data_IF_541963064226
#
_entry.id   IF_541963064226
#
_cell.length_a   1.000
_cell.length_b   1.000
_cell.length_c   1.000
_cell.angle_alpha   90.00
_cell.angle_beta   90.00
_cell.angle_gamma   90.00
#
_symmetry.space_group_name_H-M   'P 1'
#
loop_
_entity.id
_entity.type
_entity.pdbx_description
1 polymer ?
#
# COMPACT_ATOMS: atom_id res chain seq x y z
N UNK A 1 -5.56 -20.63 -15.25
CA UNK A 1 -5.00 -19.92 -14.36
C UNK A 1 -5.95 -18.96 -14.16
N UNK A 2 -5.36 -18.54 -12.27
CA UNK A 2 -6.32 -17.43 -11.57
C UNK A 2 -5.61 -16.32 -11.83
N UNK A 3 -5.82 -15.14 -12.47
CA UNK A 3 -5.05 -14.12 -12.75
C UNK A 3 -5.01 -13.42 -11.33
N UNK A 4 -6.69 -13.42 -11.12
CA UNK A 4 -6.89 -12.50 -9.82
C UNK A 4 -5.98 -13.37 -8.66
N UNK A 5 -5.95 -14.48 -8.51
CA UNK A 5 -5.22 -15.39 -7.19
C UNK A 5 -3.93 -14.46 -7.45
N UNK A 6 -2.97 -14.52 -8.96
CA UNK A 6 -1.47 -14.30 -8.81
C UNK A 6 -1.28 -12.99 -8.99
N UNK A 7 -1.77 -12.26 -9.04
CA UNK A 7 -2.11 -10.35 -8.46
C UNK A 7 -1.82 -10.51 -6.80
N UNK A 8 -3.28 -11.21 -6.56
CA UNK A 8 -3.67 -11.17 -5.11
C UNK A 8 -1.77 -11.27 -4.00
N UNK A 9 -1.63 -12.90 -4.73
CA UNK A 9 -0.24 -13.54 -4.09
C UNK A 9 1.20 -12.44 -4.19
N UNK A 10 1.41 -12.10 -5.06
CA UNK A 10 2.19 -10.66 -5.34
C UNK A 10 2.04 -9.61 -4.73
N UNK A 11 0.86 -9.08 -4.05
CA UNK A 11 0.77 -8.17 -3.82
C UNK A 11 1.08 -8.69 -2.14
N UNK A 12 0.68 -9.46 -1.64
CA UNK A 12 1.17 -9.71 -0.69
C UNK A 12 2.51 -9.88 -0.35
N UNK A 13 3.11 -10.43 -1.10
CA UNK A 13 4.57 -10.61 -1.23
C UNK A 13 5.36 -9.41 -1.18
N UNK A 14 4.57 -8.39 -2.17
CA UNK A 14 5.29 -6.97 -2.18
C UNK A 14 5.07 -6.15 -0.83
N UNK A 15 4.14 -6.25 -0.53
CA UNK A 15 3.97 -5.47 1.19
C UNK A 15 4.38 -5.97 2.28
N UNK A 16 4.54 -7.55 2.16
CA UNK A 16 4.94 -8.25 3.26
C UNK A 16 6.78 -8.04 3.09
N UNK A 17 7.54 -7.81 1.86
CA UNK A 17 8.81 -7.38 2.08
C UNK A 17 8.92 -6.21 2.52
N UNK A 18 7.99 -4.97 2.29
CA UNK A 18 8.36 -3.48 2.70
C UNK A 18 8.05 -3.33 4.13
N UNK A 19 7.35 -4.45 4.62
CA UNK A 19 7.47 -4.56 6.45
C UNK A 19 8.32 -4.87 6.94
N UNK A 20 8.61 -6.41 6.75
CA UNK A 20 9.86 -6.82 6.87
C UNK A 20 10.98 -6.15 7.06
N UNK A 21 11.51 -5.11 5.67
CA UNK A 21 12.78 -4.00 5.47
C UNK A 21 12.04 -3.04 6.75
N UNK A 22 11.27 -3.02 7.54
CA UNK A 22 11.51 -1.73 8.40
C UNK A 22 11.86 -2.48 9.88
N UNK A 23 12.86 -3.48 9.66
CA UNK A 23 13.17 -4.28 11.23
C UNK A 23 12.29 -3.84 12.29
N UNK A 24 11.25 -3.72 12.31
CA UNK A 24 10.37 -3.40 13.15
C UNK A 24 9.33 -4.42 13.46
N UNK A 25 9.31 -5.39 14.75
CA UNK A 25 8.55 -6.37 14.28
C UNK A 25 7.14 -6.25 14.68
N UNK A 26 6.75 -5.35 15.71
CA UNK A 26 5.37 -4.47 15.87
C UNK A 26 4.69 -4.32 14.25
N UNK A 27 5.26 -3.12 13.39
CA UNK A 27 5.05 -3.46 12.13
C UNK A 27 4.94 -4.76 10.95
N UNK A 28 5.62 -5.38 11.77
CA UNK A 28 5.38 -6.87 10.80
C UNK A 28 4.22 -7.52 11.38
N UNK A 29 4.46 -7.86 12.63
CA UNK A 29 3.21 -8.12 12.96
C UNK A 29 1.75 -7.67 12.65
N UNK A 30 1.66 -6.26 12.82
CA UNK A 30 0.77 -5.39 12.24
C UNK A 30 0.53 -6.00 10.88
N UNK A 31 0.98 -5.65 9.92
CA UNK A 31 0.87 -6.30 8.54
C UNK A 31 0.77 -7.67 7.87
N UNK A 32 0.96 -8.70 9.02
CA UNK A 32 0.69 -9.91 8.83
C UNK A 32 -0.91 -9.71 9.17
N UNK A 33 -1.67 -9.48 10.48
CA UNK A 33 -2.32 -9.48 10.69
C UNK A 33 -3.96 -8.81 9.55
N UNK A 34 -3.33 -7.71 9.22
CA UNK A 34 -3.79 -7.00 8.15
C UNK A 34 -3.83 -7.76 6.65
N UNK A 35 -3.24 -8.23 6.44
CA UNK A 35 -3.40 -9.20 5.35
C UNK A 35 -4.37 -9.66 5.28
N UNK A 36 -4.55 -10.94 6.22
CA UNK A 36 -5.31 -11.66 6.58
C UNK A 36 -6.87 -11.56 6.85
N UNK A 37 -7.12 -10.26 7.46
CA UNK A 37 -8.32 -9.01 7.43
C UNK A 37 -9.16 -9.32 5.98
N UNK A 38 -8.15 -8.37 5.78
CA UNK A 38 -8.13 -7.50 4.15
C UNK A 38 -8.32 -8.71 3.09
N UNK A 39 -7.93 -10.43 2.54
CA UNK A 39 -8.27 -11.40 2.55
C UNK A 39 -8.93 -11.17 1.57
N UNK A 40 -10.29 -11.15 1.68
CA UNK A 40 -11.39 -11.34 0.76
C UNK A 40 -11.97 -10.02 -0.27
N UNK A 41 -11.38 -9.09 0.10
CA UNK A 41 -11.59 -7.84 -0.12
C UNK A 41 -9.99 -7.83 -1.26
N UNK A 42 -9.15 -8.07 -0.89
CA UNK A 42 -8.11 -8.57 -1.60
C UNK A 42 -8.57 -9.14 -3.37
N UNK A 43 -8.78 -10.43 -2.69
CA UNK A 43 -9.43 -11.12 -3.93
C UNK A 43 -10.09 -10.80 -4.80
N UNK A 44 -11.12 -10.12 -4.35
CA UNK A 44 -12.44 -9.21 -5.28
C UNK A 44 -11.43 -8.27 -5.83
N UNK A 45 -11.16 -7.34 -5.53
CA UNK A 45 -9.82 -6.52 -6.29
C UNK A 45 -8.74 -6.73 -7.66
N UNK A 46 -8.54 -8.18 -7.19
CA UNK A 46 -7.40 -8.42 -8.07
C UNK A 46 -8.44 -9.59 -9.42
N UNK A 47 -9.66 -9.36 -9.00
CA UNK A 47 -10.21 -10.14 -10.24
C UNK A 47 -10.87 -9.78 -11.82
N UNK A 48 -9.90 -8.35 -11.79
CA UNK A 48 -10.14 -7.75 -13.08
C UNK A 48 -8.59 -7.38 -13.29
N UNK A 49 -7.71 -7.47 -14.65
CA UNK A 49 -6.49 -7.38 -14.93
C UNK A 49 -6.50 -5.89 -15.15
N UNK A 50 -7.35 -5.04 -15.07
CA UNK A 50 -6.89 -3.95 -15.08
C UNK A 50 -6.39 -3.11 -14.17
N UNK A 51 -7.34 -3.97 -12.95
CA UNK A 51 -6.77 -3.38 -11.63
C UNK A 51 -5.35 -4.22 -11.10
N UNK A 52 -5.18 -4.96 -11.34
CA UNK A 52 -3.40 -5.70 -11.18
C UNK A 52 -2.70 -5.22 -11.77
N UNK A 53 -3.17 -4.31 -12.74
CA UNK A 53 -2.15 -3.79 -13.60
C UNK A 53 -1.59 -2.00 -13.14
N UNK A 54 -2.58 -1.65 -12.71
CA UNK A 54 -2.90 -0.25 -11.82
C UNK A 54 -1.90 -0.26 -10.26
N UNK A 55 -2.46 -1.86 -10.14
CA UNK A 55 -1.50 -2.04 -8.79
C UNK A 55 0.23 -2.19 -8.72
N UNK A 56 0.44 -2.64 -9.88
CA UNK A 56 1.77 -2.93 -10.31
C UNK A 56 2.50 -1.64 -10.68
N UNK A 57 1.40 -1.06 -11.28
CA UNK A 57 2.07 0.58 -11.64
C UNK A 57 2.41 1.29 -10.47
N UNK A 58 1.52 1.28 -9.55
CA UNK A 58 1.63 2.07 -8.33
C UNK A 58 3.25 1.10 -7.11
N UNK A 59 3.28 0.06 -7.38
CA UNK A 59 4.16 -1.16 -6.59
C UNK A 59 5.34 -0.34 -7.43
N UNK A 60 5.52 -0.37 -8.65
CA UNK A 60 7.34 0.32 -9.28
C UNK A 60 7.44 1.37 -8.88
N UNK A 61 6.16 1.97 -8.72
CA UNK A 61 6.33 3.45 -8.29
C UNK A 61 7.18 3.41 -6.66
N UNK A 62 6.42 2.83 -5.87
CA UNK A 62 7.47 2.77 -4.39
C UNK A 62 8.38 2.01 -4.55
N UNK A 63 9.02 0.80 -5.23
CA UNK A 63 10.03 0.74 -5.64
C UNK A 63 10.98 1.34 -5.55
N UNK A 64 10.84 2.04 -7.14
CA UNK A 64 11.99 3.35 -7.34
C UNK A 64 11.74 4.17 -6.26
N UNK A 65 11.57 4.73 -5.65
CA UNK A 65 11.93 5.53 -4.50
C UNK A 65 12.24 5.04 -3.52
N UNK A 66 12.03 3.68 -3.70
CA UNK A 66 13.05 3.24 -2.43
C UNK A 66 14.96 2.98 -2.95
N UNK A 67 14.67 2.49 -3.92
CA UNK A 67 16.01 2.16 -5.08
C UNK A 67 16.75 4.03 -4.47
N UNK A 68 15.62 4.62 -4.95
CA UNK A 68 16.40 6.19 -5.34
C UNK A 68 16.39 6.68 -3.87
N UNK A 69 16.62 5.73 -2.71
CA UNK A 69 16.61 6.70 -1.43
C UNK A 69 16.16 7.42 -0.88
N UNK A 70 14.90 7.70 -1.28
CA UNK A 70 13.70 9.02 -1.30
C UNK A 70 12.66 8.59 -0.19
N UNK A 71 13.10 8.39 1.12
CA UNK A 71 11.78 8.12 2.14
C UNK A 71 10.38 9.05 1.81
N UNK A 72 10.84 10.08 1.53
CA UNK A 72 9.37 11.19 1.23
C UNK A 72 8.65 10.53 -0.20
N UNK A 73 9.19 10.54 -1.43
CA UNK A 73 8.95 9.84 -1.91
C UNK A 73 8.20 8.32 -2.05
N UNK A 74 8.86 7.59 -1.38
CA UNK A 74 8.08 6.63 -1.12
C UNK A 74 6.94 6.52 -0.20
N UNK A 75 6.79 7.35 1.07
CA UNK A 75 5.82 7.52 1.27
C UNK A 75 4.60 8.51 0.48
N UNK A 76 4.78 9.09 -0.41
CA UNK A 76 3.86 10.03 -1.22
C UNK A 76 3.68 8.94 -2.12
N UNK A 77 4.25 7.84 -2.61
CA UNK A 77 3.79 6.97 -3.65
C UNK A 77 2.89 6.03 -3.24
N UNK A 78 3.26 5.46 -1.57
CA UNK A 78 2.10 4.81 -1.19
C UNK A 78 0.93 5.16 -0.65
N UNK A 79 0.90 6.21 -0.10
CA UNK A 79 0.18 7.05 0.18
C UNK A 79 -1.38 7.23 -1.04
N UNK A 80 -0.67 7.45 -2.06
CA UNK A 80 -1.53 7.26 -3.69
C UNK A 80 -1.92 5.97 -3.65
N UNK A 81 -1.00 5.04 -3.63
CA UNK A 81 -1.48 3.78 -3.78
C UNK A 81 -2.69 3.11 -2.92
N UNK A 82 -2.73 4.01 -1.33
CA UNK A 82 -3.46 3.36 -0.22
C UNK A 82 -5.02 3.99 -1.18
N UNK A 83 -4.80 5.45 -1.53
CA UNK A 83 -6.03 5.90 -2.01
C UNK A 83 -6.88 5.65 -3.21
N UNK A 84 -5.96 4.82 -3.84
CA UNK A 84 -6.28 4.48 -5.13
C UNK A 84 -7.59 2.98 -5.18
N UNK A 85 -6.81 2.53 -4.22
CA UNK A 85 -7.35 1.03 -3.73
C UNK A 85 -8.95 1.07 -2.75
N UNK A 86 -9.03 2.34 -1.86
CA UNK A 86 -9.80 2.57 -1.11
C UNK A 86 -10.78 3.05 -1.97
N UNK A 87 -10.79 3.98 -2.99
CA UNK A 87 -11.67 4.40 -3.76
C UNK A 87 -12.21 3.77 -5.01
N UNK A 88 -11.87 2.13 -5.23
CA UNK A 88 -12.34 1.67 -6.50
C UNK A 88 -12.72 0.64 -5.53
N UNK A 89 -12.47 0.05 -3.92
CA UNK A 89 -13.29 -0.76 -3.46
C UNK A 89 -14.34 -0.58 -2.62
N UNK A 90 -14.21 0.79 -2.28
CA UNK A 90 -15.34 1.61 -1.26
C UNK A 90 -16.61 2.48 -2.12
N UNK A 91 -16.00 2.53 -3.60
CA UNK A 91 -16.89 3.60 -4.77
C UNK A 91 -16.82 5.08 -3.82
N UNK A 92 -16.11 5.27 -3.33
CA UNK A 92 -16.36 6.64 -2.62
C UNK A 92 -15.31 7.60 -3.13
N UNK A 93 -15.50 9.20 -2.98
CA UNK A 93 -14.62 9.81 -3.68
C UNK A 93 -13.33 9.72 -2.64
N UNK A 94 -13.09 8.85 -1.64
CA UNK A 94 -11.86 8.53 -0.19
C UNK A 94 -11.54 10.07 0.13
N UNK A 95 -12.75 10.76 0.04
CA UNK A 95 -12.76 12.18 1.06
C UNK A 95 -12.51 12.26 2.19
N UNK A 96 -13.41 10.98 2.76
CA UNK A 96 -13.58 10.70 4.37
C UNK A 96 -11.80 10.02 4.85
N UNK A 97 -11.55 9.40 3.93
CA UNK A 97 -10.49 8.51 4.50
C UNK A 97 -9.32 9.82 4.51
N UNK A 98 -9.38 10.31 3.37
CA UNK A 98 -8.01 11.49 2.85
C UNK A 98 -8.39 12.42 4.21
N UNK A 99 -9.01 12.71 4.95
CA UNK A 99 -9.50 13.24 6.04
C UNK A 99 -8.50 12.69 7.50
N UNK A 100 -8.41 11.64 7.47
CA UNK A 100 -7.78 10.69 8.33
C UNK A 100 -5.73 10.58 8.39
N UNK A 101 -5.83 10.71 7.10
CA UNK A 101 -4.31 10.69 6.94
C UNK A 101 -3.73 11.85 6.12
N UNK A 102 -2.95 12.59 6.32
CA UNK A 102 -1.85 13.25 5.33
C UNK A 102 -0.34 12.96 5.70
N UNK A 103 -0.24 12.50 4.31
CA UNK A 103 1.43 12.27 4.75
C UNK A 103 1.93 13.15 4.41
N UNK A 104 1.72 14.56 4.35
CA UNK A 104 2.97 15.68 4.26
C UNK A 104 3.06 16.59 5.74
N UNK A 105 1.84 16.06 6.86
CA UNK A 105 1.82 16.26 7.88
C UNK A 105 2.57 15.04 9.08
N UNK A 106 2.55 13.92 7.82
CA UNK A 106 3.57 12.69 8.97
C UNK A 106 4.99 13.24 8.99
N UNK A 107 5.89 14.34 8.01
CA UNK A 107 7.13 14.77 8.23
C UNK A 107 7.19 15.38 9.14
N UNK A 108 6.10 16.85 9.61
CA UNK A 108 6.63 17.58 10.47
C UNK A 108 6.74 16.77 11.95
N UNK A 109 5.66 15.72 12.23
CA UNK A 109 5.58 15.19 13.42
C UNK A 109 7.12 14.17 13.77
N UNK A 110 8.00 14.05 12.44
CA UNK A 110 8.44 13.04 12.72
C UNK A 110 9.73 13.91 12.52
N UNK A 111 9.71 14.86 12.05
CA UNK A 111 10.86 16.00 12.15
C UNK A 111 11.54 17.17 13.70
N UNK A 112 9.80 16.81 14.22
CA UNK A 112 10.20 17.82 15.87
C UNK A 112 10.74 16.99 16.31
N UNK A 113 11.19 15.50 16.66
CA UNK A 113 11.44 15.02 17.46
C UNK A 113 13.34 14.49 17.16
N UNK A 114 13.60 15.35 16.28
CA UNK A 114 15.62 14.95 16.28
C UNK A 114 15.86 16.24 16.98
#
# INVERSE_FOLDING_TARGET
MDRGRDGATSDIAFHSAIAEATHNRALIRLAQVLIEIFAPSRDTFFQTHERAKKSLSFHKRILESIEAHSPADARRAMAEHIKSVDQELLGTDGSEFSLAFDPDQVDEAVGGNT
#
